data_IF_280229396041
#
_entry.id   IF_280229396041
#
_cell.length_a   1.000
_cell.length_b   1.000
_cell.length_c   1.000
_cell.angle_alpha   90.00
_cell.angle_beta   90.00
_cell.angle_gamma   90.00
#
_symmetry.space_group_name_H-M   'P 1'
#
loop_
_entity.id
_entity.type
_entity.pdbx_description
1 polymer ?
#
# COMPACT_ATOMS: atom_id res chain seq x y z
N UNK A 1 11.11 -27.21 26.14
CA UNK A 1 10.32 -26.42 26.66
C UNK A 1 9.59 -25.62 27.48
N UNK A 2 8.62 -25.01 26.42
CA UNK A 2 7.79 -23.90 26.77
C UNK A 2 7.55 -23.68 28.28
N UNK A 3 8.63 -22.43 28.44
CA UNK A 3 8.09 -21.70 29.80
C UNK A 3 6.09 -21.34 29.90
N UNK A 4 5.55 -21.76 30.31
CA UNK A 4 4.02 -20.76 30.14
C UNK A 4 4.31 -19.96 31.35
N UNK A 5 4.47 -18.36 30.82
CA UNK A 5 4.21 -17.45 32.14
C UNK A 5 3.26 -17.86 32.88
N UNK A 6 3.32 -18.19 33.83
CA UNK A 6 2.25 -17.87 35.17
C UNK A 6 1.32 -16.68 35.24
N UNK A 7 -0.08 -17.55 34.98
CA UNK A 7 -1.13 -16.64 35.06
C UNK A 7 -1.35 -15.82 36.17
N UNK A 8 -1.71 -14.18 35.48
CA UNK A 8 -1.40 -13.04 36.59
C UNK A 8 -2.73 -13.52 37.30
N UNK A 9 -3.25 -12.57 38.05
CA UNK A 9 -4.34 -12.57 39.10
C UNK A 9 -5.47 -11.71 38.29
N UNK A 10 -5.22 -10.65 37.64
CA UNK A 10 -6.09 -10.59 36.86
C UNK A 10 -6.67 -11.42 35.49
N UNK A 11 -5.76 -12.36 34.46
CA UNK A 11 -6.27 -13.72 34.32
C UNK A 11 -7.14 -14.41 35.40
N UNK A 12 -6.75 -14.91 36.17
CA UNK A 12 -7.64 -15.96 37.27
C UNK A 12 -8.80 -14.92 37.34
N UNK A 13 -9.37 -13.78 38.09
CA UNK A 13 -9.79 -12.50 38.30
C UNK A 13 -11.04 -13.10 36.79
N UNK A 14 -10.32 -13.02 35.80
CA UNK A 14 -11.23 -12.83 34.25
C UNK A 14 -11.86 -13.61 34.07
N UNK A 15 -10.99 -15.58 34.40
CA UNK A 15 -11.85 -16.62 34.01
C UNK A 15 -12.73 -17.09 34.80
N UNK A 16 -12.66 -16.80 36.25
CA UNK A 16 -13.27 -16.96 37.49
C UNK A 16 -14.63 -16.29 36.57
N UNK A 17 -14.66 -15.11 36.71
CA UNK A 17 -15.99 -14.49 36.10
C UNK A 17 -16.82 -15.01 35.17
N UNK A 18 -15.88 -15.47 34.37
CA UNK A 18 -16.64 -15.67 32.88
C UNK A 18 -17.14 -17.49 33.45
N UNK A 19 -16.91 -18.15 34.44
CA UNK A 19 -17.56 -19.58 34.70
C UNK A 19 -18.81 -19.36 34.37
N UNK A 20 -19.55 -18.28 35.24
CA UNK A 20 -20.98 -17.91 35.20
C UNK A 20 -21.35 -16.70 34.32
N UNK A 21 -21.21 -16.91 33.19
CA UNK A 21 -21.93 -15.93 31.84
C UNK A 21 -22.71 -14.95 32.65
N UNK A 22 -24.29 -15.30 33.34
CA UNK A 22 -25.19 -14.52 33.52
C UNK A 22 -24.90 -13.22 34.76
N UNK A 23 -23.88 -13.98 35.82
CA UNK A 23 -23.19 -13.19 36.66
C UNK A 23 -21.99 -11.93 36.00
N UNK A 24 -21.35 -12.60 34.79
CA UNK A 24 -20.65 -11.44 33.84
C UNK A 24 -21.53 -10.64 33.62
N UNK A 25 -22.32 -11.14 33.24
CA UNK A 25 -23.39 -9.95 32.55
C UNK A 25 -24.13 -8.65 33.50
N UNK A 26 -24.71 -9.71 34.04
CA UNK A 26 -24.98 -8.41 35.57
C UNK A 26 -24.00 -7.56 36.06
N UNK A 27 -22.99 -7.69 36.44
CA UNK A 27 -21.84 -7.06 36.63
C UNK A 27 -21.36 -6.31 35.81
N UNK A 28 -21.43 -6.00 34.10
CA UNK A 28 -21.06 -5.21 32.98
C UNK A 28 -20.96 -3.59 33.61
N UNK A 29 -21.89 -3.68 34.32
CA UNK A 29 -22.24 -2.02 34.71
C UNK A 29 -21.26 -1.44 35.47
N UNK A 30 -21.32 -2.16 36.66
CA UNK A 30 -19.83 -1.70 37.58
C UNK A 30 -18.36 -2.00 37.05
N UNK A 31 -18.09 -2.34 36.43
CA UNK A 31 -17.11 -3.38 35.68
C UNK A 31 -15.72 -2.10 35.50
N UNK A 32 -15.16 -1.97 36.64
CA UNK A 32 -13.77 -0.78 36.01
C UNK A 32 -13.48 -1.30 34.69
N UNK A 33 -13.91 0.35 33.83
CA UNK A 33 -13.15 0.83 32.25
C UNK A 33 -11.74 -0.76 32.02
N UNK A 34 -10.65 -0.38 32.55
CA UNK A 34 -9.57 -1.04 32.56
C UNK A 34 -9.99 -3.03 32.66
N UNK A 35 -10.92 -3.30 33.14
CA UNK A 35 -10.71 -4.73 32.57
C UNK A 35 -11.70 -5.02 31.37
N UNK A 36 -12.66 -4.86 31.10
CA UNK A 36 -13.00 -4.41 29.49
C UNK A 36 -12.13 -5.12 28.59
N UNK A 37 -11.06 -4.39 27.92
CA UNK A 37 -10.06 -5.42 27.05
C UNK A 37 -9.72 -6.74 27.29
N UNK A 38 -9.41 -6.96 28.45
CA UNK A 38 -8.38 -7.85 29.28
C UNK A 38 -10.50 -9.35 29.14
N UNK A 39 -11.27 -8.92 29.88
CA UNK A 39 -12.52 -9.79 29.77
C UNK A 39 -12.94 -9.92 28.13
N UNK A 40 -13.13 -9.06 27.61
CA UNK A 40 -13.47 -9.25 25.93
C UNK A 40 -12.40 -10.43 25.25
N UNK A 41 -11.27 -9.84 25.30
CA UNK A 41 -10.54 -10.90 24.62
C UNK A 41 -10.43 -12.32 25.01
N UNK A 42 -10.44 -12.84 26.26
CA UNK A 42 -11.11 -14.27 27.49
C UNK A 42 -12.22 -14.56 27.05
N UNK A 43 -13.82 -13.94 26.83
CA UNK A 43 -14.51 -13.94 26.46
C UNK A 43 -15.09 -14.46 24.63
N UNK A 44 -13.98 -13.58 24.24
CA UNK A 44 -13.58 -14.05 22.13
C UNK A 44 -12.71 -15.14 22.20
N UNK A 45 -11.70 -15.54 23.05
CA UNK A 45 -11.38 -16.86 22.85
C UNK A 45 -12.13 -18.13 23.13
N UNK A 46 -12.49 -17.94 24.30
CA UNK A 46 -13.75 -19.31 25.17
C UNK A 46 -14.84 -19.59 24.50
N UNK A 47 -15.12 -18.15 23.35
CA UNK A 47 -16.72 -18.31 23.01
C UNK A 47 -17.83 -17.78 23.94
N UNK A 48 -18.05 -17.05 24.73
CA UNK A 48 -18.42 -16.70 25.78
C UNK A 48 -19.59 -15.77 25.28
N UNK A 49 -20.22 -16.64 24.37
CA UNK A 49 -21.51 -15.14 23.27
C UNK A 49 -22.28 -14.64 23.79
N UNK A 50 -22.97 -15.06 25.14
CA UNK A 50 -23.96 -13.74 25.94
C UNK A 50 -23.20 -12.38 26.56
N UNK A 51 -21.94 -12.78 26.75
CA UNK A 51 -20.83 -11.82 27.47
C UNK A 51 -20.42 -10.88 26.46
N UNK A 52 -20.19 -11.71 25.61
CA UNK A 52 -19.40 -10.85 24.03
C UNK A 52 -20.76 -9.94 23.56
N UNK A 53 -21.83 -10.50 23.71
CA UNK A 53 -23.53 -9.54 23.28
C UNK A 53 -23.36 -8.64 23.86
N UNK A 54 -23.43 -8.90 25.31
CA UNK A 54 -23.70 -8.05 26.60
C UNK A 54 -22.48 -7.04 26.54
N UNK A 55 -21.40 -6.88 26.48
CA UNK A 55 -20.37 -6.59 26.09
C UNK A 55 -20.29 -5.15 25.16
N UNK A 56 -20.88 -4.93 24.37
CA UNK A 56 -20.68 -4.70 22.96
C UNK A 56 -22.02 -3.48 23.49
N UNK A 57 -22.88 -3.90 23.58
CA UNK A 57 -24.25 -2.89 24.26
C UNK A 57 -23.66 -2.14 25.19
N UNK A 58 -22.46 -2.75 26.06
CA UNK A 58 -22.52 -1.09 27.28
C UNK A 58 -20.61 -1.02 26.84
N UNK A 59 -20.22 -1.06 25.39
CA UNK A 59 -18.67 -0.77 25.35
C UNK A 59 -18.02 0.53 26.12
N UNK A 60 -17.04 0.28 26.46
CA UNK A 60 -17.12 2.12 27.08
C UNK A 60 -16.01 2.82 26.06
N UNK A 61 -15.28 2.42 25.22
CA UNK A 61 -14.17 3.14 24.50
C UNK A 61 -15.03 3.48 23.06
N UNK A 62 -14.42 4.77 22.51
CA UNK A 62 -15.00 4.92 21.25
C UNK A 62 -14.43 4.01 19.86
N UNK A 63 -13.78 2.87 20.37
CA UNK A 63 -13.41 2.32 18.95
C UNK A 63 -13.58 0.46 19.74
N UNK A 64 -13.98 -0.67 19.03
CA UNK A 64 -13.89 -1.73 19.29
C UNK A 64 -12.95 -2.11 17.90
N UNK A 65 -11.51 -2.56 18.16
CA UNK A 65 -10.82 -2.44 17.06
C UNK A 65 -10.70 -4.69 17.14
N UNK A 66 -12.18 -5.28 16.53
CA UNK A 66 -12.18 -6.74 16.70
C UNK A 66 -11.13 -7.37 15.65
N UNK A 67 -10.86 -6.44 14.22
CA UNK A 67 -10.10 -7.60 13.32
C UNK A 67 -8.96 -7.85 14.01
N UNK A 68 -8.30 -7.13 15.15
CA UNK A 68 -6.95 -7.83 15.46
C UNK A 68 -7.19 -9.26 16.27
N UNK A 69 -8.58 -9.65 16.97
CA UNK A 69 -9.06 -11.00 17.54
C UNK A 69 -9.37 -11.86 15.94
N UNK A 70 -10.06 -11.43 14.85
CA UNK A 70 -10.83 -12.41 14.34
C UNK A 70 -10.10 -12.57 12.93
N UNK A 71 -8.81 -11.90 12.37
CA UNK A 71 -8.20 -11.60 11.46
C UNK A 71 -8.89 -12.42 10.06
N UNK A 72 -10.28 -12.14 10.17
CA UNK A 72 -11.50 -12.18 9.28
C UNK A 72 -11.36 -13.66 8.51
N UNK A 73 -11.67 -14.92 9.46
CA UNK A 73 -11.56 -16.10 8.97
C UNK A 73 -12.99 -16.28 9.16
N UNK A 74 -12.97 -17.74 8.49
CA UNK A 74 -14.54 -18.12 8.29
C UNK A 74 -14.91 -18.76 10.14
N UNK A 75 -13.64 -19.75 10.36
CA UNK A 75 -13.91 -19.67 11.71
C UNK A 75 -14.43 -19.08 12.75
N UNK A 76 -14.30 -17.66 12.40
CA UNK A 76 -15.40 -16.94 13.72
C UNK A 76 -16.54 -16.04 12.86
N UNK A 77 -17.18 -16.58 11.76
CA UNK A 77 -18.30 -16.45 11.57
C UNK A 77 -19.41 -15.90 12.72
N UNK A 78 -19.94 -17.12 13.77
CA UNK A 78 -20.97 -17.05 14.77
C UNK A 78 -20.42 -16.02 15.85
N UNK A 79 -19.14 -16.01 16.02
CA UNK A 79 -18.57 -14.83 16.73
C UNK A 79 -19.24 -13.33 16.54
N UNK A 80 -18.89 -13.26 15.08
CA UNK A 80 -19.34 -11.59 13.99
C UNK A 80 -20.61 -11.55 14.27
N UNK A 81 -21.14 -12.74 14.14
CA UNK A 81 -22.93 -12.62 14.21
C UNK A 81 -23.45 -11.99 15.61
N UNK A 82 -23.15 -12.63 16.76
CA UNK A 82 -22.91 -12.41 17.63
C UNK A 82 -23.24 -11.03 18.29
N UNK A 83 -21.68 -10.79 17.28
CA UNK A 83 -21.16 -9.08 18.06
C UNK A 83 -22.08 -8.27 16.93
N UNK A 84 -21.94 -8.42 15.93
CA UNK A 84 -23.33 -7.97 15.12
C UNK A 84 -24.75 -7.49 15.63
N UNK A 85 -25.19 -8.95 16.34
CA UNK A 85 -27.22 -9.00 16.75
C UNK A 85 -26.80 -7.98 18.32
N UNK A 86 -25.97 -8.02 18.64
CA UNK A 86 -25.24 -6.77 20.29
C UNK A 86 -25.39 -5.74 19.24
N UNK A 87 -25.13 -5.28 18.35
CA UNK A 87 -24.85 -3.71 17.74
C UNK A 87 -26.20 -3.57 17.53
N UNK A 88 -27.05 -4.53 16.69
CA UNK A 88 -28.31 -4.57 16.62
C UNK A 88 -29.27 -3.90 17.25
N UNK A 89 -29.22 -4.74 18.03
CA UNK A 89 -30.04 -4.21 19.82
C UNK A 89 -29.96 -2.84 20.06
N UNK A 90 -28.85 -2.31 19.78
CA UNK A 90 -28.37 -0.58 20.01
C UNK A 90 -28.58 0.39 18.91
N UNK A 91 -28.65 0.03 17.93
CA UNK A 91 -29.05 0.65 16.83
C UNK A 91 -30.46 0.93 16.61
N UNK A 92 -31.43 0.04 17.31
CA UNK A 92 -32.63 -0.20 17.25
C UNK A 92 -33.35 0.75 18.75
N UNK A 93 -32.63 1.00 19.27
CA UNK A 93 -32.55 1.96 20.56
C UNK A 93 -32.75 3.29 20.51
N UNK A 94 -34.10 3.90 21.07
CA UNK A 94 -34.23 5.49 20.54
C UNK A 94 -33.44 6.02 22.10
N UNK A 95 -32.98 5.30 23.55
CA UNK A 95 -31.98 6.14 23.79
C UNK A 95 -30.94 4.97 24.44
N UNK A 96 -29.88 5.31 24.52
CA UNK A 96 -28.87 3.99 24.51
C UNK A 96 -28.26 4.44 25.86
N UNK A 97 -27.43 3.65 26.90
CA UNK A 97 -27.31 3.60 27.99
C UNK A 97 -26.03 4.61 28.15
N UNK A 98 -26.00 5.42 29.02
CA UNK A 98 -24.81 6.60 29.62
C UNK A 98 -23.69 6.07 29.14
N UNK A 99 -23.59 4.90 30.12
CA UNK A 99 -21.89 4.33 30.01
C UNK A 99 -21.52 3.74 27.82
N UNK A 100 -22.58 3.88 27.24
CA UNK A 100 -22.39 3.54 25.40
C UNK A 100 -21.38 4.95 25.09
N UNK A 101 -20.23 4.46 24.48
CA UNK A 101 -19.27 5.55 23.85
C UNK A 101 -18.70 4.55 22.30
N UNK A 102 -19.15 3.26 21.47
CA UNK A 102 -18.86 3.06 20.83
C UNK A 102 -19.34 4.06 19.52
N UNK A 103 -18.48 4.16 18.72
CA UNK A 103 -18.54 4.80 17.56
C UNK A 103 -18.10 4.13 15.92
N UNK A 104 -17.04 3.47 16.51
CA UNK A 104 -16.17 2.34 15.51
C UNK A 104 -16.06 1.09 15.95
N UNK A 105 -16.37 0.06 15.18
CA UNK A 105 -16.15 -1.28 14.65
C UNK A 105 -15.06 -1.59 14.21
N UNK A 106 -13.93 -1.46 14.59
CA UNK A 106 -12.78 -2.01 13.52
C UNK A 106 -12.29 -3.37 13.00
N UNK A 107 -12.73 -3.92 11.74
CA UNK A 107 -12.44 -5.08 11.70
C UNK A 107 -11.19 -5.33 10.92
N UNK A 108 -10.43 -4.47 10.63
CA UNK A 108 -9.44 -4.12 10.21
C UNK A 108 -8.31 -5.21 10.68
N UNK A 109 -7.15 -5.59 9.85
CA UNK A 109 -5.96 -6.70 10.23
C UNK A 109 -5.22 -5.31 11.18
N UNK A 110 -5.05 -5.68 12.49
CA UNK A 110 -4.21 -5.09 13.43
C UNK A 110 -2.72 -6.02 13.54
N UNK A 111 -1.84 -5.00 14.31
CA UNK A 111 -0.54 -6.12 14.54
C UNK A 111 -0.87 -7.27 15.86
N UNK A 112 -0.55 -8.25 15.82
CA UNK A 112 -0.39 -9.35 16.33
C UNK A 112 -0.75 -9.67 17.46
N UNK A 113 0.38 -8.36 18.14
CA UNK A 113 -0.06 -8.23 19.77
C UNK A 113 -0.47 -7.04 20.56
N UNK A 114 -1.32 -6.51 19.63
CA UNK A 114 -2.40 -5.64 20.08
C UNK A 114 -3.60 -5.67 21.26
N UNK A 115 -3.62 -6.88 20.78
CA UNK A 115 -4.38 -6.60 22.16
C UNK A 115 -3.91 -7.44 23.60
N UNK A 116 -2.90 -8.43 23.44
CA UNK A 116 -1.82 -8.92 24.44
C UNK A 116 -1.39 -7.42 25.07
N UNK A 117 -0.94 -6.72 24.22
CA UNK A 117 -0.74 -4.84 25.26
C UNK A 117 -1.85 -4.40 25.85
N UNK A 118 -3.10 -4.32 25.01
CA UNK A 118 -4.29 -4.18 25.58
C UNK A 118 -4.50 -4.82 27.05
N UNK A 119 -4.86 -5.53 26.64
CA UNK A 119 -5.56 -6.90 27.82
C UNK A 119 -4.42 -6.57 29.14
N UNK A 120 -3.27 -6.32 29.45
CA UNK A 120 -2.03 -6.18 30.12
C UNK A 120 -1.48 -7.45 30.36
N UNK A 121 -1.20 -7.97 29.49
CA UNK A 121 0.26 -9.31 29.10
C UNK A 121 1.24 -8.45 29.16
N UNK A 122 2.10 -8.53 30.20
CA UNK A 122 3.44 -7.93 30.92
C UNK A 122 4.40 -8.49 29.46
N UNK A 123 4.30 -9.67 29.20
CA UNK A 123 5.45 -10.57 28.38
C UNK A 123 5.73 -9.89 26.98
N UNK A 124 4.63 -8.99 26.65
CA UNK A 124 4.57 -8.39 25.17
C UNK A 124 5.08 -6.65 25.47
N UNK A 125 5.09 -6.31 26.37
CA UNK A 125 5.36 -4.71 26.30
C UNK A 125 6.82 -4.32 26.14
N UNK A 126 7.91 -5.22 25.51
CA UNK A 126 9.05 -5.01 25.63
C UNK A 126 9.33 -4.57 24.00
N UNK A 127 8.14 -4.47 22.92
CA UNK A 127 8.54 -4.17 21.98
C UNK A 127 7.67 -2.77 21.07
N UNK A 128 7.82 -2.00 21.92
CA UNK A 128 6.39 -0.74 21.60
C UNK A 128 5.87 0.14 22.61
N UNK A 129 7.11 1.08 22.13
CA UNK A 129 6.97 2.63 22.94
C UNK A 129 5.70 3.32 21.76
N UNK A 130 4.63 3.18 22.47
CA UNK A 130 3.48 3.67 21.81
C UNK A 130 3.87 5.30 22.58
N UNK A 131 4.53 5.83 21.82
CA UNK A 131 4.15 7.39 21.98
C UNK A 131 2.96 8.18 22.55
N UNK A 132 2.85 8.23 23.52
CA UNK A 132 1.47 9.06 23.94
C UNK A 132 1.42 10.32 23.47
N UNK A 133 0.83 10.93 22.60
CA UNK A 133 0.55 12.26 22.04
C UNK A 133 -0.47 12.64 22.99
N UNK A 134 0.01 13.59 24.32
CA UNK A 134 -1.18 14.31 24.96
C UNK A 134 -2.02 15.22 23.74
N UNK A 135 -3.07 14.93 23.80
CA UNK A 135 -3.33 15.88 23.07
C UNK A 135 -4.36 17.53 24.01
N UNK A 136 -3.56 18.10 24.15
CA UNK A 136 -3.98 19.74 24.26
C UNK A 136 -5.38 19.70 24.08
N UNK A 137 -6.68 20.02 25.01
CA UNK A 137 -7.85 20.40 25.02
C UNK A 137 -8.08 21.62 24.62
N UNK A 138 -8.26 21.83 22.87
CA UNK A 138 -9.61 23.18 22.58
C UNK A 138 -10.84 22.71 22.61
N UNK A 139 -11.23 23.67 24.24
CA UNK A 139 -13.08 23.79 24.26
C UNK A 139 -13.04 24.42 23.43
N UNK A 140 -13.88 24.48 22.04
CA UNK A 140 -14.83 25.24 21.84
C UNK A 140 -16.27 24.48 21.62
N UNK A 141 -17.62 24.92 21.94
CA UNK A 141 -19.08 24.29 22.12
C UNK A 141 -19.12 24.05 20.54
N UNK A 142 -18.99 22.11 20.56
CA UNK A 142 -19.47 21.99 19.16
C UNK A 142 -20.89 21.35 19.59
N UNK A 143 -21.61 21.42 18.47
CA UNK A 143 -22.88 20.82 18.56
C UNK A 143 -22.83 19.42 18.21
N UNK A 144 -23.28 18.77 18.70
CA UNK A 144 -22.81 17.18 18.74
C UNK A 144 -24.14 16.98 17.73
N UNK A 145 -23.60 17.02 16.72
CA UNK A 145 -24.21 15.95 15.70
C UNK A 145 -24.14 14.71 16.10
N UNK A 146 -25.55 13.60 16.30
CA UNK A 146 -25.69 12.30 16.37
C UNK A 146 -24.33 11.66 15.59
N UNK A 147 -23.44 11.34 15.72
CA UNK A 147 -22.20 10.46 15.13
C UNK A 147 -22.34 9.23 14.93
N UNK A 148 -23.17 8.54 14.14
CA UNK A 148 -23.54 6.98 13.67
C UNK A 148 -22.47 6.35 13.91
N UNK A 149 -22.74 5.02 14.71
CA UNK A 149 -22.02 4.12 14.05
C UNK A 149 -21.51 3.81 13.12
N UNK A 150 -19.37 3.59 12.93
CA UNK A 150 -18.85 3.19 11.20
C UNK A 150 -18.73 2.09 11.74
N UNK A 151 -18.52 1.37 10.91
CA UNK A 151 -18.14 -0.05 10.46
C UNK A 151 -16.28 -0.37 9.25
N UNK A 152 -15.24 -0.32 9.93
CA UNK A 152 -14.37 -0.47 9.05
C UNK A 152 -13.74 -1.26 8.66
N UNK A 153 -13.25 -2.07 7.38
CA UNK A 153 -12.59 -2.88 6.78
C UNK A 153 -11.70 -2.85 5.88
N UNK A 154 -10.85 -3.63 5.30
CA UNK A 154 -9.97 -3.99 4.48
C UNK A 154 -10.45 -4.80 3.90
N UNK A 155 -10.60 -4.81 2.36
CA UNK A 155 -11.51 -5.88 1.29
C UNK A 155 -10.58 -6.21 0.58
N UNK A 156 -10.63 -7.23 0.23
CA UNK A 156 -9.61 -8.58 -1.19
C UNK A 156 -10.74 -9.48 -2.17
N UNK A 157 -10.72 -8.77 -3.45
CA UNK A 157 -11.76 -9.19 -4.01
C UNK A 157 -10.50 -10.25 -4.79
N UNK A 158 -11.19 -11.79 -4.39
CA UNK A 158 -10.20 -12.84 -5.01
C UNK A 158 -11.65 -13.45 -6.03
N UNK A 159 -10.39 -14.25 -7.26
CA UNK A 159 -11.51 -15.20 -8.01
C UNK A 159 -12.25 -15.96 -7.49
N UNK A 160 -12.20 -16.64 -6.35
CA UNK A 160 -13.14 -17.05 -5.31
C UNK A 160 -14.00 -16.54 -4.70
N UNK A 161 -15.23 -17.19 -4.11
CA UNK A 161 -16.33 -16.41 -3.15
C UNK A 161 -15.49 -15.90 -2.20
N UNK A 162 -16.44 -14.48 -1.97
CA UNK A 162 -15.50 -13.61 -0.45
C UNK A 162 -15.86 -14.65 0.94
N UNK A 163 -15.10 -14.17 1.70
CA UNK A 163 -14.79 -14.80 2.98
C UNK A 163 -16.53 -14.76 3.78
N UNK A 164 -16.54 -15.95 4.90
CA UNK A 164 -18.21 -15.86 4.62
C UNK A 164 -18.16 -14.65 5.76
N UNK A 165 -17.51 -14.40 6.54
CA UNK A 165 -17.25 -12.97 7.42
C UNK A 165 -17.80 -11.76 6.58
N UNK A 166 -16.93 -11.52 5.24
CA UNK A 166 -17.36 -10.46 4.64
C UNK A 166 -18.60 -10.54 3.95
N UNK A 167 -18.71 -11.99 3.39
CA UNK A 167 -20.55 -11.78 2.91
C UNK A 167 -21.58 -11.64 3.88
N UNK A 168 -21.44 -11.90 5.01
CA UNK A 168 -22.28 -11.54 5.70
C UNK A 168 -22.60 -10.60 6.58
N UNK A 169 -21.54 -9.94 6.49
CA UNK A 169 -20.83 -8.05 6.84
C UNK A 169 -21.91 -7.53 6.00
N UNK A 170 -21.96 -8.01 4.87
CA UNK A 170 -22.42 -7.03 3.22
C UNK A 170 -23.90 -7.15 3.23
N UNK A 171 -24.40 -8.29 3.77
CA UNK A 171 -25.85 -8.42 4.10
C UNK A 171 -26.33 -7.84 5.10
N UNK A 172 -25.70 -7.93 6.35
CA UNK A 172 -25.75 -6.83 7.48
C UNK A 172 -25.86 -4.99 7.40
N UNK A 173 -25.57 -4.80 6.39
CA UNK A 173 -25.06 -3.11 6.11
C UNK A 173 -26.13 -3.15 4.82
N UNK A 174 -26.24 -3.89 3.79
CA UNK A 174 -27.47 -3.83 3.22
C UNK A 174 -28.83 -2.81 3.69
N UNK A 175 -29.47 -2.19 2.74
CA UNK A 175 -29.67 -0.94 2.88
C UNK A 175 -29.55 0.50 4.16
N UNK A 176 -28.39 -0.03 4.87
CA UNK A 176 -27.69 0.94 6.24
C UNK A 176 -26.31 1.74 5.54
N UNK A 177 -26.99 2.86 3.85
CA UNK A 177 -26.21 3.73 3.75
C UNK A 177 -24.84 4.57 4.46
N UNK A 178 -23.39 4.49 4.45
CA UNK A 178 -22.51 4.82 4.93
C UNK A 178 -22.32 4.65 6.08
N UNK A 179 -22.97 3.42 6.57
CA UNK A 179 -22.38 2.70 7.52
C UNK A 179 -20.78 1.74 7.43
N UNK A 180 -20.64 1.82 6.19
CA UNK A 180 -19.64 0.57 6.05
C UNK A 180 -18.58 1.48 5.23
N UNK A 181 -17.09 1.66 5.86
CA UNK A 181 -16.28 2.30 5.32
C UNK A 181 -15.13 1.12 4.89
N UNK A 182 -14.42 1.58 3.82
CA UNK A 182 -13.30 0.38 3.22
C UNK A 182 -11.73 1.13 3.41
N UNK A 183 -10.99 1.21 3.99
CA UNK A 183 -9.34 2.10 3.76
C UNK A 183 -8.68 1.46 2.37
N UNK A 184 -8.45 0.20 2.39
CA UNK A 184 -7.64 -0.71 1.61
C UNK A 184 -8.81 -1.62 0.81
N UNK A 185 -8.77 -1.50 -0.16
CA UNK A 185 -9.43 -2.13 -1.38
C UNK A 185 -8.27 -2.96 -2.32
N UNK A 186 -8.10 -4.24 -2.29
CA UNK A 186 -7.62 -5.05 -3.54
C UNK A 186 -8.55 -5.88 -4.22
N UNK A 187 -8.62 -5.77 -5.33
CA UNK A 187 -9.08 -6.90 -6.66
C UNK A 187 -8.07 -7.11 -7.61
N UNK A 188 -8.31 -8.84 -7.33
CA UNK A 188 -7.71 -9.71 -7.82
C UNK A 188 -8.66 -10.51 -8.68
N UNK A 189 -9.33 -10.17 -9.28
CA UNK A 189 -10.32 -10.45 -9.90
C UNK A 189 -11.00 -9.75 -11.06
N UNK A 190 -11.58 -10.32 -11.97
CA UNK A 190 -12.31 -9.47 -13.26
C UNK A 190 -13.57 -9.52 -13.17
N UNK A 191 -14.44 -9.60 -12.42
CA UNK A 191 -15.90 -9.66 -12.23
C UNK A 191 -16.25 -8.47 -11.68
N UNK A 192 -15.99 -7.53 -12.34
CA UNK A 192 -16.13 -5.92 -12.14
C UNK A 192 -17.76 -5.92 -11.27
N UNK A 193 -18.47 -6.84 -11.81
CA UNK A 193 -20.23 -6.67 -11.83
C UNK A 193 -20.29 -6.84 -9.87
N UNK A 194 -19.76 -7.58 -9.54
CA UNK A 194 -19.47 -7.91 -8.40
C UNK A 194 -19.24 -6.92 -7.59
N UNK A 195 -17.89 -6.57 -7.77
CA UNK A 195 -17.48 -5.43 -7.18
C UNK A 195 -17.79 -4.06 -7.16
N UNK A 196 -18.51 -4.05 -7.78
CA UNK A 196 -19.71 -2.53 -8.01
C UNK A 196 -21.01 -2.65 -7.12
N UNK A 197 -21.53 -3.50 -7.04
CA UNK A 197 -22.20 -4.21 -6.04
C UNK A 197 -21.81 -3.91 -4.26
N UNK A 198 -20.90 -3.97 -4.09
CA UNK A 198 -20.14 -3.54 -2.83
C UNK A 198 -20.01 -2.21 -2.53
N UNK A 199 -19.19 -1.83 -4.00
CA UNK A 199 -18.46 -0.10 -3.63
C UNK A 199 -20.02 0.62 -3.91
N UNK A 200 -20.95 0.79 -3.73
CA UNK A 200 -22.19 1.36 -3.45
C UNK A 200 -22.66 1.25 -2.36
N UNK A 201 -22.65 -0.38 -1.84
CA UNK A 201 -22.75 -0.15 -0.33
C UNK A 201 -21.81 0.82 0.27
N UNK A 202 -20.27 1.35 0.08
CA UNK A 202 -19.48 1.53 0.85
C UNK A 202 -19.41 2.93 0.78
N UNK A 203 -18.45 3.81 2.05
CA UNK A 203 -18.58 5.43 2.00
C UNK A 203 -17.29 5.33 1.26
N UNK A 204 -16.98 5.48 0.08
CA UNK A 204 -15.80 5.71 -0.67
C UNK A 204 -14.91 6.70 0.20
N UNK A 205 -15.47 7.72 0.58
CA UNK A 205 -14.39 9.03 1.11
C UNK A 205 -13.59 8.33 1.90
N UNK A 206 -13.92 7.14 2.35
CA UNK A 206 -12.72 6.83 3.44
C UNK A 206 -11.54 5.85 2.99
N UNK A 207 -11.33 5.66 1.26
CA UNK A 207 -10.71 5.50 0.61
C UNK A 207 -9.37 5.52 0.85
N UNK A 208 -8.44 4.56 1.47
CA UNK A 208 -7.13 5.42 1.52
C UNK A 208 -6.11 5.17 0.35
N UNK A 209 -6.24 3.63 0.00
CA UNK A 209 -5.76 2.40 -0.63
C UNK A 209 -6.68 1.72 -2.05
N UNK A 210 -5.94 2.18 -2.89
CA UNK A 210 -7.15 1.27 -4.27
C UNK A 210 -5.72 0.15 -4.86
N UNK A 211 -6.00 -0.93 -4.97
CA UNK A 211 -4.52 -1.59 -5.50
C UNK A 211 -6.09 -3.18 -6.47
N UNK A 212 -5.36 -2.72 -7.82
CA UNK A 212 -5.84 -3.66 -9.01
C UNK A 212 -4.82 -4.69 -9.42
N UNK A 213 -5.01 -5.67 -9.58
CA UNK A 213 -3.92 -6.96 -9.32
C UNK A 213 -4.26 -7.94 -10.68
N UNK A 214 -5.49 -7.09 -11.44
CA UNK A 214 -5.79 -8.40 -13.19
C UNK A 214 -5.70 -8.22 -13.96
N UNK A 215 -5.94 -8.65 -14.83
CA UNK A 215 -6.07 -8.60 -16.34
C UNK A 215 -7.35 -7.39 -16.35
N UNK A 216 -7.39 -6.32 -16.49
CA UNK A 216 -8.74 -5.55 -17.01
C UNK A 216 -8.97 -5.32 -18.86
N UNK A 217 -10.08 -5.41 -18.91
CA UNK A 217 -10.29 -4.44 -20.41
C UNK A 217 -9.57 -3.12 -19.64
N UNK A 218 -9.73 -2.03 -20.89
CA UNK A 218 -9.93 -0.95 -20.91
C UNK A 218 -11.14 -0.66 -20.75
N UNK A 219 -12.12 -0.97 -21.05
CA UNK A 219 -14.06 -0.72 -20.71
C UNK A 219 -14.60 -0.72 -19.39
N UNK A 220 -13.39 -1.61 -18.99
CA UNK A 220 -13.68 -2.83 -17.51
C UNK A 220 -12.84 -1.58 -16.58
N UNK A 221 -11.81 -0.90 -16.87
CA UNK A 221 -11.49 0.27 -16.30
C UNK A 221 -11.91 1.69 -16.34
N UNK A 222 -12.61 2.10 -17.35
CA UNK A 222 -14.03 3.20 -17.37
C UNK A 222 -15.01 3.17 -16.88
N UNK A 223 -15.88 1.69 -17.08
CA UNK A 223 -16.37 1.95 -16.04
C UNK A 223 -16.43 1.93 -14.70
N UNK A 224 -14.79 1.12 -14.03
CA UNK A 224 -14.58 1.28 -12.36
C UNK A 224 -14.52 2.93 -12.51
N UNK A 225 -14.03 3.81 -13.14
CA UNK A 225 -13.45 4.71 -13.07
C UNK A 225 -14.41 6.07 -12.11
N UNK A 226 -16.02 6.01 -12.62
CA UNK A 226 -16.61 6.72 -11.96
C UNK A 226 -16.70 6.79 -10.11
N UNK A 227 -16.52 5.44 -9.92
CA UNK A 227 -16.32 4.81 -8.42
C UNK A 227 -14.92 5.30 -7.78
N UNK A 228 -13.97 5.27 -8.34
CA UNK A 228 -12.12 5.73 -8.34
C UNK A 228 -12.96 7.55 -8.04
N UNK A 229 -13.00 8.02 -8.82
CA UNK A 229 -13.51 9.52 -8.78
C UNK A 229 -14.18 10.17 -7.57
N UNK A 230 -14.88 9.23 -6.66
CA UNK A 230 -15.58 9.22 -5.57
C UNK A 230 -14.52 8.78 -4.08
N UNK A 231 -13.47 8.49 -4.79
CA UNK A 231 -12.32 8.12 -3.44
C UNK A 231 -11.45 9.58 -2.99
N UNK A 232 -12.17 10.59 -2.14
CA UNK A 232 -11.92 11.42 -2.33
C UNK A 232 -10.39 11.61 -1.28
N UNK A 233 -10.23 10.48 0.04
CA UNK A 233 -9.36 10.19 0.71
C UNK A 233 -7.77 9.68 0.27
N UNK A 234 -7.98 8.89 -1.47
CA UNK A 234 -7.08 8.29 -1.99
C UNK A 234 -5.70 8.62 -1.91
N UNK A 235 -5.13 7.68 -1.76
CA UNK A 235 -3.90 8.42 -1.02
C UNK A 235 -2.89 7.33 -2.38
N UNK A 236 -3.12 6.36 -2.56
CA UNK A 236 -2.33 5.34 -3.17
C UNK A 236 -3.43 4.51 -4.32
N UNK A 237 -2.90 4.48 -5.20
CA UNK A 237 -3.60 4.10 -6.63
C UNK A 237 -2.86 3.35 -7.15
N UNK A 238 -2.52 1.38 -7.18
CA UNK A 238 -2.12 0.86 -8.00
C UNK A 238 -3.13 0.14 -9.05
N UNK A 239 -2.65 0.15 -10.26
CA UNK A 239 -3.40 -0.37 -11.38
C UNK A 239 -2.67 -1.12 -12.46
N UNK A 240 -2.21 -2.62 -12.41
CA UNK A 240 -1.36 -3.73 -13.38
C UNK A 240 -2.52 -4.31 -14.67
N UNK A 241 -2.21 -4.54 -15.09
CA UNK A 241 -2.54 -5.28 -16.27
C UNK A 241 -3.36 -4.85 -17.37
N UNK A 242 -3.71 -3.38 -17.98
CA UNK A 242 -4.52 -3.10 -18.49
C UNK A 242 -4.44 -3.31 -19.88
N UNK A 243 -5.22 -4.40 -21.05
CA UNK A 243 -4.94 -4.62 -22.38
C UNK A 243 -6.19 -3.77 -22.98
N UNK A 244 -6.14 -3.70 -24.10
CA UNK A 244 -6.81 -3.05 -24.76
C UNK A 244 -7.57 -4.09 -25.67
N UNK A 245 -8.64 -4.57 -26.31
CA UNK A 245 -9.34 -5.37 -26.99
C UNK A 245 -9.15 -4.53 -28.25
N UNK A 246 -8.85 -5.85 -29.50
CA UNK A 246 -9.00 -5.61 -30.48
C UNK A 246 -9.62 -6.17 -31.74
N UNK A 247 -10.83 -5.49 -32.43
CA UNK A 247 -10.89 -4.17 -32.62
C UNK A 247 -11.24 -3.21 -31.93
N UNK A 248 -10.44 -1.77 -31.76
CA UNK A 248 -11.04 -0.83 -30.91
C UNK A 248 -10.79 0.39 -31.99
N UNK A 249 -11.65 1.04 -32.17
CA UNK A 249 -11.83 2.69 -32.86
C UNK A 249 -10.99 3.58 -31.76
N UNK A 250 -10.38 4.55 -33.12
CA UNK A 250 -9.39 5.57 -31.99
C UNK A 250 -9.91 6.43 -31.25
N UNK A 251 -11.62 6.69 -31.85
CA UNK A 251 -12.12 7.51 -31.07
C UNK A 251 -12.63 7.12 -29.83
N UNK A 252 -13.28 5.46 -29.46
CA UNK A 252 -13.30 5.20 -28.75
C UNK A 252 -12.53 4.54 -27.44
N UNK A 253 -11.50 4.35 -27.86
CA UNK A 253 -9.98 4.62 -26.77
C UNK A 253 -9.51 5.70 -26.05
N UNK A 254 -9.90 6.75 -26.62
CA UNK A 254 -9.59 8.17 -26.62
C UNK A 254 -10.98 8.18 -25.86
N UNK A 255 -12.29 7.70 -26.13
CA UNK A 255 -13.30 8.42 -24.71
C UNK A 255 -13.03 7.48 -23.75
N UNK A 256 -12.55 6.17 -23.42
CA UNK A 256 -12.11 5.82 -22.18
C UNK A 256 -10.93 5.53 -21.69
N UNK A 257 -10.20 6.55 -22.62
CA UNK A 257 -9.03 6.86 -21.51
C UNK A 257 -9.72 7.94 -20.90
N UNK A 258 -10.16 9.48 -21.86
CA UNK A 258 -10.77 10.23 -20.98
C UNK A 258 -11.49 10.15 -20.13
N UNK A 259 -12.40 9.03 -19.72
CA UNK A 259 -13.28 8.70 -19.02
C UNK A 259 -12.68 8.45 -17.60
N UNK A 260 -11.56 7.68 -18.21
CA UNK A 260 -10.39 7.25 -16.27
C UNK A 260 -9.51 8.59 -16.01
N UNK A 261 -9.02 9.23 -17.07
CA UNK A 261 -7.81 10.32 -16.59
C UNK A 261 -8.68 11.38 -15.99
N UNK A 262 -9.66 11.69 -16.52
CA UNK A 262 -10.63 12.83 -15.96
C UNK A 262 -10.64 12.30 -14.55
N UNK A 263 -11.12 11.32 -14.06
CA UNK A 263 -11.30 11.44 -12.20
C UNK A 263 -10.23 11.69 -11.45
N UNK A 264 -8.34 11.84 -12.23
CA UNK A 264 -7.76 11.82 -11.42
C UNK A 264 -7.54 13.54 -10.66
N UNK A 265 -8.43 14.35 -11.14
CA UNK A 265 -9.13 15.70 -10.66
C UNK A 265 -9.52 15.73 -9.35
N UNK A 266 -10.58 15.07 -8.69
CA UNK A 266 -10.97 14.40 -7.92
C UNK A 266 -10.04 14.15 -6.50
N UNK A 267 -9.12 13.55 -6.90
CA UNK A 267 -8.41 12.71 -5.88
C UNK A 267 -7.00 13.51 -5.09
N UNK A 268 -7.82 14.40 -4.51
CA UNK A 268 -7.04 15.67 -4.04
C UNK A 268 -5.76 14.54 -2.63
N UNK A 269 -5.98 14.02 -2.23
CA UNK A 269 -5.02 13.21 -1.71
C UNK A 269 -4.04 12.36 -1.92
N UNK A 270 -4.04 11.95 -3.31
CA UNK A 270 -3.14 11.26 -3.77
C UNK A 270 -1.40 11.18 -3.60
N UNK A 271 -0.67 10.47 -3.25
CA UNK A 271 0.74 10.83 -2.82
C UNK A 271 1.51 9.74 -3.50
N UNK A 272 0.83 8.47 -4.35
CA UNK A 272 1.60 7.02 -4.57
C UNK A 272 0.52 6.86 -5.70
N UNK A 273 1.15 6.96 -7.42
CA UNK A 273 0.27 6.06 -8.48
C UNK A 273 1.33 4.83 -8.81
N UNK A 274 0.96 4.09 -8.85
CA UNK A 274 1.49 3.05 -9.66
C UNK A 274 0.80 2.28 -10.90
N UNK A 275 1.67 2.41 -12.08
CA UNK A 275 0.92 1.81 -13.18
C UNK A 275 1.83 0.50 -14.16
N UNK A 276 1.46 -0.65 -13.83
CA UNK A 276 1.99 -1.47 -14.36
C UNK A 276 1.64 -2.39 -15.18
N UNK A 277 2.01 -2.29 -16.46
CA UNK A 277 1.93 -3.34 -17.64
C UNK A 277 0.39 -2.47 -18.33
N UNK A 278 0.71 -1.26 -18.75
CA UNK A 278 -0.74 -0.86 -18.87
C UNK A 278 -0.51 -0.56 -20.51
N UNK A 279 -1.36 -0.92 -21.15
CA UNK A 279 -1.09 -1.39 -22.69
C UNK A 279 -1.55 -0.16 -23.26
N UNK A 280 -2.50 0.78 -23.03
CA UNK A 280 -3.20 2.22 -23.69
C UNK A 280 -2.27 3.12 -23.17
N UNK A 281 -0.61 3.21 -22.59
CA UNK A 281 -0.44 4.61 -22.17
C UNK A 281 0.55 5.21 -22.93
N UNK A 282 1.49 4.75 -24.39
CA UNK A 282 2.47 5.08 -25.19
C UNK A 282 1.03 6.10 -26.04
N UNK A 283 1.79 7.55 -25.80
CA UNK A 283 1.42 8.60 -26.59
C UNK A 283 -0.24 9.09 -25.24
N UNK A 284 -0.19 8.35 -24.49
CA UNK A 284 -0.88 8.69 -23.79
C UNK A 284 -1.08 9.72 -21.99
N UNK A 285 0.10 9.51 -22.05
CA UNK A 285 0.78 9.97 -20.60
C UNK A 285 0.02 11.16 -19.95
N UNK A 286 0.36 12.25 -21.02
CA UNK A 286 0.26 13.63 -20.93
C UNK A 286 -1.18 13.87 -20.84
N UNK A 287 -2.11 12.66 -21.08
CA UNK A 287 -3.72 13.14 -20.79
C UNK A 287 -3.80 13.24 -19.15
N UNK A 288 -2.91 12.14 -18.72
CA UNK A 288 -3.51 11.36 -17.06
C UNK A 288 -2.77 12.70 -16.27
N UNK A 289 -1.12 13.04 -16.38
CA UNK A 289 -0.72 14.37 -15.99
C UNK A 289 -0.97 15.52 -16.23
N UNK A 290 -1.93 15.72 -17.10
CA UNK A 290 -2.62 17.19 -17.13
C UNK A 290 -4.29 16.70 -15.90
N UNK A 291 -4.60 15.46 -15.40
CA UNK A 291 -5.35 15.88 -14.50
C UNK A 291 -4.85 15.50 -13.38
N UNK A 292 -3.52 15.49 -12.97
CA UNK A 292 -2.78 15.08 -11.51
C UNK A 292 -3.02 16.64 -11.06
N UNK A 293 -3.79 17.09 -10.02
CA UNK A 293 -3.41 18.41 -9.42
C UNK A 293 -2.96 18.53 -8.30
N UNK A 294 -2.52 17.34 -7.63
CA UNK A 294 -1.35 17.14 -6.66
C UNK A 294 -0.13 16.50 -6.61
N UNK A 295 0.95 17.01 -5.74
CA UNK A 295 2.21 16.51 -5.75
C UNK A 295 1.91 15.41 -5.49
N UNK A 296 2.64 14.42 -6.30
CA UNK A 296 3.26 12.54 -6.11
C UNK A 296 4.33 13.00 -5.05
N UNK A 297 4.46 11.59 -4.69
CA UNK A 297 5.55 11.35 -3.52
C UNK A 297 6.65 9.98 -4.44
N UNK A 298 5.61 9.35 -4.99
CA UNK A 298 6.25 7.89 -5.79
C UNK A 298 5.06 7.50 -7.31
N UNK A 299 6.03 7.61 -7.83
CA UNK A 299 5.78 7.33 -9.59
C UNK A 299 6.19 6.22 -9.71
N UNK A 300 5.63 5.60 -10.14
CA UNK A 300 5.93 3.78 -10.86
C UNK A 300 5.12 3.51 -12.17
N UNK A 301 6.23 3.50 -13.39
CA UNK A 301 5.61 3.36 -14.75
C UNK A 301 6.61 2.15 -14.89
N UNK A 302 6.09 0.90 -14.86
CA UNK A 302 6.21 -0.67 -14.57
C UNK A 302 5.96 -1.41 -16.21
N UNK A 303 7.34 -2.01 -16.84
CA UNK A 303 6.30 -2.86 -17.94
C UNK A 303 5.49 -1.75 -19.23
N UNK A 304 5.51 -0.38 -19.15
CA UNK A 304 4.57 -0.33 -20.16
C UNK A 304 5.76 0.41 -21.35
N UNK A 305 5.21 0.67 -22.57
CA UNK A 305 5.47 1.78 -23.26
C UNK A 305 5.08 2.76 -23.40
N UNK A 306 6.31 3.57 -23.32
CA UNK A 306 6.85 5.19 -23.37
C UNK A 306 7.33 5.72 -24.79
N UNK A 307 6.20 6.63 -25.44
CA UNK A 307 7.13 7.43 -26.41
C UNK A 307 8.06 8.99 -25.66
N UNK A 308 8.90 9.69 -26.93
CA UNK A 308 9.63 10.16 -26.23
C UNK A 308 8.27 11.97 -25.76
N UNK A 309 7.01 11.54 -26.10
CA UNK A 309 6.67 12.50 -25.48
C UNK A 309 6.24 12.34 -24.38
N UNK A 310 5.75 11.07 -24.08
CA UNK A 310 5.45 10.86 -22.77
C UNK A 310 6.28 10.94 -21.53
N UNK A 311 7.88 10.80 -21.99
CA UNK A 311 8.68 11.59 -20.97
C UNK A 311 8.98 12.75 -20.92
N UNK A 312 8.23 13.61 -21.89
CA UNK A 312 8.51 14.96 -22.19
C UNK A 312 7.73 15.56 -21.25
N UNK A 313 6.25 15.36 -21.47
CA UNK A 313 4.98 15.22 -20.17
C UNK A 313 5.36 15.11 -19.16
N UNK A 314 5.81 14.16 -18.49
CA UNK A 314 6.97 13.93 -17.01
C UNK A 314 7.65 14.91 -16.62
N UNK A 315 8.35 15.67 -17.36
CA UNK A 315 9.09 17.20 -17.11
C UNK A 315 8.37 17.90 -16.79
N UNK A 316 6.85 18.45 -17.60
CA UNK A 316 6.26 19.28 -17.36
C UNK A 316 5.32 19.34 -16.66
N UNK A 317 5.17 18.12 -15.90
CA UNK A 317 4.22 18.04 -14.79
C UNK A 317 4.44 18.71 -13.10
N UNK A 318 3.84 19.39 -13.19
CA UNK A 318 4.20 20.12 -11.38
C UNK A 318 3.86 19.29 -10.31
N UNK A 319 3.72 18.00 -10.47
CA UNK A 319 3.26 17.03 -9.67
C UNK A 319 3.94 16.12 -9.21
N UNK A 320 5.28 15.74 -10.03
CA UNK A 320 6.49 15.53 -9.45
C UNK A 320 7.18 15.98 -9.49
N UNK A 321 7.58 17.13 -9.07
CA UNK A 321 8.65 17.89 -8.66
C UNK A 321 9.38 17.62 -7.36
N UNK A 322 8.13 16.48 -6.67
CA UNK A 322 8.51 16.35 -5.28
C UNK A 322 8.87 14.84 -5.24
N UNK A 323 8.87 14.14 -6.03
CA UNK A 323 9.30 12.81 -5.99
C UNK A 323 10.42 12.28 -5.10
N UNK A 324 9.65 11.09 -4.57
CA UNK A 324 10.83 10.66 -3.41
C UNK A 324 11.16 9.97 -4.59
N UNK A 325 10.28 8.84 -4.96
CA UNK A 325 9.86 7.40 -5.13
C UNK A 325 10.04 7.27 -7.25
N UNK A 326 10.79 7.48 -7.99
CA UNK A 326 10.60 7.20 -9.38
C UNK A 326 11.06 5.94 -9.92
N UNK A 327 10.36 4.74 -10.39
CA UNK A 327 10.32 3.12 -10.69
C UNK A 327 10.14 3.80 -12.44
N UNK A 328 10.73 3.28 -13.45
CA UNK A 328 10.54 3.27 -14.72
C UNK A 328 10.93 1.70 -15.03
N UNK A 329 11.40 0.92 -14.20
CA UNK A 329 11.58 -0.60 -14.30
C UNK A 329 10.62 -1.22 -15.39
N UNK A 330 11.58 -1.85 -16.24
CA UNK A 330 11.10 -2.87 -17.68
C UNK A 330 10.31 -1.32 -18.88
N UNK A 331 10.58 -0.32 -19.05
CA UNK A 331 10.12 0.79 -19.96
C UNK A 331 11.50 0.64 -20.74
N UNK A 332 11.00 0.00 -22.15
CA UNK A 332 11.97 -0.42 -23.04
C UNK A 332 12.20 1.61 -23.32
N UNK A 333 14.00 1.59 -22.93
CA UNK A 333 14.44 3.30 -23.80
C UNK A 333 15.10 3.04 -24.91
N UNK A 334 15.60 2.39 -24.97
CA UNK A 334 16.94 1.89 -26.22
C UNK A 334 17.03 3.08 -27.55
N UNK A 335 15.73 3.03 -27.84
CA UNK A 335 15.37 4.04 -29.04
C UNK A 335 14.73 5.55 -28.80
N UNK A 336 14.94 5.98 -27.83
CA UNK A 336 14.38 7.01 -27.18
C UNK A 336 15.61 8.13 -26.66
N UNK A 337 15.41 9.04 -27.19
CA UNK A 337 16.62 10.43 -26.94
C UNK A 337 16.09 10.41 -25.18
N UNK A 338 17.75 10.23 -24.56
CA UNK A 338 17.44 10.42 -23.19
C UNK A 338 17.72 11.66 -22.30
N UNK A 339 17.79 12.90 -23.34
CA UNK A 339 17.32 14.28 -22.68
C UNK A 339 15.94 14.30 -21.99
N UNK A 340 15.00 14.10 -21.84
CA UNK A 340 13.76 14.09 -21.14
C UNK A 340 13.99 13.29 -20.09
N UNK A 341 14.77 11.99 -19.93
CA UNK A 341 15.15 12.03 -18.81
C UNK A 341 16.17 12.06 -17.62
N UNK A 342 17.34 13.04 -18.57
CA UNK A 342 18.22 13.76 -18.09
C UNK A 342 17.78 15.25 -17.46
N UNK A 343 16.49 15.15 -17.87
CA UNK A 343 15.80 16.74 -17.38
C UNK A 343 15.21 16.41 -16.07
N UNK A 344 14.00 14.97 -16.46
CA UNK A 344 13.39 15.30 -15.35
C UNK A 344 13.57 14.49 -13.86
N UNK A 345 15.59 13.82 -13.39
CA UNK A 345 16.50 13.29 -12.82
C UNK A 345 16.71 14.71 -12.17
N UNK A 346 17.23 15.86 -13.13
CA UNK A 346 17.52 17.29 -12.70
C UNK A 346 16.19 17.71 -11.88
N UNK A 347 14.66 18.01 -12.42
CA UNK A 347 13.95 18.87 -11.78
C UNK A 347 13.88 17.90 -10.47
N UNK A 348 13.93 16.13 -10.17
CA UNK A 348 13.54 15.72 -9.01
C UNK A 348 14.59 15.58 -8.17
N UNK A 349 15.82 16.25 -8.53
CA UNK A 349 17.14 15.76 -8.09
C UNK A 349 17.42 16.25 -6.02
N UNK A 350 16.74 17.23 -6.06
CA UNK A 350 16.58 17.78 -4.71
C UNK A 350 15.66 16.54 -3.52
N UNK A 351 14.68 15.91 -3.97
CA UNK A 351 13.91 15.02 -3.23
C UNK A 351 14.11 13.37 -3.36
N UNK A 352 14.67 13.14 -4.51
CA UNK A 352 14.71 11.59 -5.09
C UNK A 352 15.63 11.11 -4.12
N UNK A 353 15.05 9.90 -3.41
CA UNK A 353 15.05 8.84 -2.66
C UNK A 353 15.93 7.43 -2.96
N UNK A 354 14.66 7.13 -4.26
CA UNK A 354 15.09 5.95 -4.65
C UNK A 354 14.88 5.90 -6.20
N UNK A 355 15.70 5.52 -7.09
CA UNK A 355 15.43 5.43 -8.60
C UNK A 355 15.67 3.80 -8.89
N UNK A 356 14.73 3.74 -9.66
CA UNK A 356 14.62 2.37 -10.28
C UNK A 356 14.65 1.98 -11.98
N UNK A 357 15.47 1.76 -12.61
CA UNK A 357 15.42 1.82 -13.82
C UNK A 357 16.26 0.26 -14.05
N UNK A 358 15.72 -0.76 -13.67
CA UNK A 358 16.56 -2.14 -14.18
C UNK A 358 15.36 -2.56 -15.38
N UNK A 359 15.87 -3.25 -15.98
CA UNK A 359 15.46 -3.66 -17.37
C UNK A 359 14.66 -2.67 -18.39
N UNK A 360 15.47 -1.38 -18.44
CA UNK A 360 14.96 -0.74 -19.42
C UNK A 360 16.22 -0.12 -20.72
N UNK A 361 16.89 -1.05 -21.17
CA UNK A 361 17.68 -1.45 -22.06
C UNK A 361 18.31 0.43 -22.46
N UNK A 362 18.56 0.80 -21.06
CA UNK A 362 19.13 2.25 -21.47
C UNK A 362 21.06 1.44 -21.91
N UNK A 363 21.57 2.25 -23.34
CA UNK A 363 23.18 1.81 -23.61
C UNK A 363 23.91 2.74 -22.92
N UNK A 364 25.26 2.44 -22.97
CA UNK A 364 26.28 3.51 -22.56
C UNK A 364 26.23 4.83 -23.19
N UNK A 365 25.52 5.38 -24.31
CA UNK A 365 26.09 6.31 -24.73
C UNK A 365 24.46 7.22 -24.32
N UNK A 366 23.65 6.63 -23.75
CA UNK A 366 22.46 7.57 -23.55
C UNK A 366 22.77 7.18 -21.64
N UNK A 367 23.55 6.48 -21.09
CA UNK A 367 23.76 6.64 -19.65
C UNK A 367 24.69 7.62 -19.35
N UNK A 368 25.71 7.84 -20.26
CA UNK A 368 26.92 8.93 -20.24
C UNK A 368 25.78 10.49 -20.08
N UNK A 369 24.66 10.31 -20.97
CA UNK A 369 24.07 11.36 -21.07
C UNK A 369 23.42 11.96 -19.17
N UNK A 370 23.07 10.45 -18.68
CA UNK A 370 22.18 10.97 -17.01
C UNK A 370 23.14 11.29 -16.46
N UNK A 371 24.22 10.67 -16.43
CA UNK A 371 25.68 10.49 -15.23
C UNK A 371 25.36 11.99 -14.49
N UNK A 372 25.56 13.28 -15.36
CA UNK A 372 25.77 15.02 -14.55
C UNK A 372 24.59 14.90 -13.64
N UNK A 373 23.26 14.23 -14.24
CA UNK A 373 22.11 15.01 -13.37
C UNK A 373 21.77 14.09 -12.56
N UNK A 374 22.37 12.78 -12.36
CA UNK A 374 22.12 11.89 -11.27
C UNK A 374 23.62 11.95 -10.48
N UNK A 375 24.09 12.39 -11.05
CA UNK A 375 25.30 13.28 -9.69
C UNK A 375 24.85 14.09 -8.95
N UNK A 376 23.52 14.93 -9.38
CA UNK A 376 22.33 16.09 -8.43
C UNK A 376 21.60 15.61 -7.51
N UNK A 377 21.31 14.28 -7.79
CA UNK A 377 20.42 13.68 -6.59
C UNK A 377 20.94 13.29 -5.34
N UNK A 378 21.10 14.60 -4.76
CA UNK A 378 21.87 14.55 -3.05
C UNK A 378 20.75 13.49 -2.26
N UNK A 379 19.45 13.53 -2.57
CA UNK A 379 19.15 12.90 -1.54
C UNK A 379 18.97 11.42 -1.97
N UNK A 380 19.65 10.71 -3.08
CA UNK A 380 19.48 9.49 -3.71
C UNK A 380 19.66 8.28 -2.31
N UNK A 381 19.37 7.58 -2.14
CA UNK A 381 19.67 6.49 -1.41
C UNK A 381 20.16 4.96 -1.86
N UNK A 382 19.08 4.56 -2.66
CA UNK A 382 18.75 3.38 -3.75
C UNK A 382 18.91 3.68 -5.07
N UNK A 383 19.46 3.54 -5.82
CA UNK A 383 20.06 3.34 -6.92
C UNK A 383 19.73 1.75 -7.39
N UNK A 384 19.19 1.43 -8.13
CA UNK A 384 18.50 0.04 -9.36
C UNK A 384 19.12 0.24 -10.80
N UNK A 385 20.14 -0.32 -11.28
CA UNK A 385 20.48 -0.51 -12.97
C UNK A 385 20.75 -2.07 -13.32
N UNK A 386 19.56 -2.92 -12.91
CA UNK A 386 20.19 -4.26 -13.07
C UNK A 386 19.39 -4.33 -14.16
N UNK A 387 19.96 -5.49 -14.76
CA UNK A 387 19.24 -6.00 -16.33
C UNK A 387 19.46 -4.66 -17.35
N UNK A 388 20.22 -3.71 -17.23
CA UNK A 388 20.55 -3.00 -18.66
C UNK A 388 22.10 -3.24 -19.04
N UNK A 389 22.12 -2.80 -20.32
CA UNK A 389 23.66 -3.33 -20.88
C UNK A 389 25.03 -2.31 -20.50
N UNK A 390 25.48 -2.88 -19.86
CA UNK A 390 26.70 -1.31 -19.63
C UNK A 390 28.08 -2.19 -19.75
N UNK A 391 29.06 -1.62 -20.19
CA UNK A 391 30.16 -1.35 -20.41
C UNK A 391 31.38 -1.34 -18.87
N UNK A 392 32.79 -1.61 -18.96
CA UNK A 392 33.82 -1.27 -17.76
C UNK A 392 33.89 -0.40 -17.58
N UNK A 393 33.72 0.70 -19.20
CA UNK A 393 34.19 1.79 -18.85
C UNK A 393 33.16 2.56 -18.25
N UNK A 394 31.95 2.39 -18.70
CA UNK A 394 30.79 3.47 -18.43
C UNK A 394 30.52 2.81 -16.75
N UNK A 395 30.33 2.09 -16.41
CA UNK A 395 30.43 1.33 -15.25
C UNK A 395 31.07 2.19 -14.14
N UNK A 396 32.35 2.16 -14.35
CA UNK A 396 33.75 2.83 -13.46
C UNK A 396 33.19 4.75 -13.70
N UNK A 397 32.67 4.97 -15.14
CA UNK A 397 32.29 6.63 -14.66
C UNK A 397 30.89 6.68 -13.79
N UNK A 398 29.96 5.85 -14.13
CA UNK A 398 29.00 5.47 -13.44
C UNK A 398 29.63 5.89 -11.92
N UNK A 399 30.37 4.59 -11.18
CA UNK A 399 30.64 4.98 -10.01
C UNK A 399 31.36 5.86 -9.14
N UNK A 400 32.27 6.96 -10.18
CA UNK A 400 32.94 8.06 -10.32
C UNK A 400 31.84 9.10 -9.69
N UNK A 401 30.89 9.34 -10.39
CA UNK A 401 29.66 10.33 -10.25
C UNK A 401 28.95 9.86 -9.24
N UNK A 402 28.34 8.15 -8.69
CA UNK A 402 27.88 8.51 -7.40
C UNK A 402 28.00 8.31 -6.48
N UNK A 403 29.87 8.21 -6.74
CA UNK A 403 30.76 8.62 -5.37
C UNK A 403 30.57 9.76 -4.56
N UNK A 404 30.12 10.85 -4.99
CA UNK A 404 29.45 11.90 -4.62
C UNK A 404 28.27 11.96 -3.62
N UNK A 405 27.29 11.27 -4.35
CA UNK A 405 26.43 10.89 -3.12
C UNK A 405 26.27 10.65 -2.02
N UNK A 406 26.57 11.40 -0.80
CA UNK A 406 26.64 11.10 0.41
C UNK A 406 26.01 10.30 1.19
N UNK A 407 24.60 9.75 0.50
CA UNK A 407 23.53 9.74 1.15
C UNK A 407 22.68 8.25 0.12
N UNK A 408 23.67 7.63 -0.82
CA UNK A 408 23.31 6.63 -1.39
C UNK A 408 24.10 5.24 -0.71
N UNK A 409 23.51 4.19 -0.30
CA UNK A 409 23.77 3.41 0.97
C UNK A 409 23.63 2.04 -0.38
N UNK A 410 22.81 1.89 -1.19
CA UNK A 410 22.24 0.68 -1.88
C UNK A 410 22.33 1.04 -3.59
N UNK A 411 23.29 0.28 -4.18
CA UNK A 411 23.88 0.23 -5.39
C UNK A 411 23.63 -0.81 -6.01
N UNK A 412 22.86 -1.36 -7.13
CA UNK A 412 22.81 -2.70 -7.78
C UNK A 412 23.19 -2.40 -9.44
N UNK A 413 23.70 -3.12 -10.08
CA UNK A 413 24.23 -3.07 -11.27
C UNK A 413 24.21 -4.72 -12.18
N UNK A 414 24.16 -4.46 -13.36
CA UNK A 414 24.50 -5.40 -13.92
C UNK A 414 26.09 -6.09 -14.14
N UNK A 415 26.35 -7.19 -14.36
CA UNK A 415 27.87 -7.21 -14.91
C UNK A 415 27.81 -6.82 -16.43
N UNK A 416 29.08 -5.99 -16.42
CA UNK A 416 29.67 -5.75 -17.74
C UNK A 416 29.79 -6.76 -18.42
N UNK A 417 29.11 -6.39 -19.65
CA UNK A 417 29.22 -6.98 -21.21
C UNK A 417 30.34 -8.33 -21.82
N UNK A 418 31.69 -7.29 -21.32
CA UNK A 418 32.95 -7.52 -21.18
C UNK A 418 33.32 -9.30 -20.70
N UNK A 419 32.79 -8.95 -19.14
CA UNK A 419 32.79 -10.22 -18.68
C UNK A 419 32.47 -11.88 -19.42
N UNK A 420 31.58 -11.42 -20.30
CA UNK A 420 30.74 -12.37 -20.74
C UNK A 420 31.71 -12.90 -22.28
N UNK A 421 32.18 -14.09 -22.43
CA UNK A 421 32.75 -14.32 -23.75
C UNK A 421 32.15 -14.52 -24.98
N UNK A 422 32.10 -15.14 -26.32
CA UNK A 422 31.30 -15.68 -27.14
C UNK A 422 30.48 -16.59 -26.50
N UNK A 423 29.52 -16.51 -27.22
CA UNK A 423 28.12 -17.29 -26.77
C UNK A 423 27.98 -16.94 -25.22
N UNK A 424 28.04 -16.35 -24.67
CA UNK A 424 27.42 -15.87 -23.10
C UNK A 424 28.14 -16.67 -22.35
N UNK A 425 29.65 -17.06 -22.57
CA UNK A 425 30.12 -18.00 -21.47
C UNK A 425 30.60 -16.97 -20.18
N UNK A 426 30.30 -16.93 -19.24
CA UNK A 426 30.71 -16.11 -17.68
C UNK A 426 32.36 -16.56 -17.56
N UNK A 427 33.38 -15.56 -17.84
CA UNK A 427 34.46 -15.44 -17.38
C UNK A 427 35.14 -15.15 -15.96
N UNK A 428 35.21 -16.06 -14.80
CA UNK A 428 34.98 -15.69 -13.59
C UNK A 428 36.18 -14.81 -12.94
N UNK A 429 37.64 -15.00 -13.82
CA UNK A 429 38.60 -14.72 -13.87
C UNK A 429 38.43 -13.21 -14.10
N UNK A 430 37.96 -12.57 -15.05
CA UNK A 430 37.83 -11.49 -15.13
C UNK A 430 36.93 -10.44 -14.91
N UNK A 431 35.96 -11.51 -13.90
CA UNK A 431 35.30 -10.58 -13.04
C UNK A 431 35.83 -10.26 -11.53
N UNK A 432 36.87 -11.35 -11.29
CA UNK A 432 37.72 -11.43 -10.05
C UNK A 432 38.60 -9.64 -10.46
N UNK A 433 39.35 -9.82 -11.68
CA UNK A 433 40.04 -8.75 -11.88
C UNK A 433 39.31 -7.49 -12.34
N UNK A 434 38.24 -7.46 -12.55
CA UNK A 434 37.51 -6.26 -12.16
C UNK A 434 37.01 -5.44 -10.92
N UNK A 435 36.56 -6.94 -10.15
CA UNK A 435 35.98 -6.59 -8.83
C UNK A 435 37.57 -5.79 -8.19
N UNK A 436 38.78 -6.11 -8.09
CA UNK A 436 40.16 -5.92 -7.59
C UNK A 436 40.09 -4.17 -8.35
N UNK A 437 39.77 -4.39 -9.58
CA UNK A 437 40.08 -2.89 -10.02
C UNK A 437 39.15 -1.87 -9.56
N UNK A 438 37.57 -2.00 -9.39
CA UNK A 438 36.45 -1.34 -8.69
C UNK A 438 36.95 -1.30 -7.09
N UNK A 439 37.54 -2.13 -6.55
CA UNK A 439 37.70 -2.39 -4.97
C UNK A 439 38.73 -0.98 -4.89
N UNK A 440 39.76 -0.75 -5.86
CA UNK A 440 40.67 0.20 -5.83
C UNK A 440 39.66 2.01 -5.54
N UNK A 441 39.05 1.98 -6.52
CA UNK A 441 38.00 2.65 -6.76
C UNK A 441 37.11 3.32 -5.89
N UNK A 442 36.58 1.97 -5.26
CA UNK A 442 35.51 2.00 -4.18
C UNK A 442 36.33 2.14 -2.53
N UNK A 443 37.20 1.80 -2.28
CA UNK A 443 37.90 1.96 -1.07
C UNK A 443 37.38 2.87 -0.09
N UNK A 444 37.26 4.11 -0.71
CA UNK A 444 36.70 5.13 0.56
C UNK A 444 35.62 5.47 0.77
N UNK A 445 34.72 3.98 0.27
CA UNK A 445 33.22 3.75 -0.17
C UNK A 445 32.52 2.78 0.94
N UNK A 446 33.66 2.17 0.97
CA UNK A 446 32.99 0.61 1.48
C UNK A 446 32.30 0.92 2.75
N UNK A 447 32.80 1.32 3.80
CA UNK A 447 31.74 1.26 4.92
C UNK A 447 30.87 2.00 5.10
N UNK A 448 30.04 2.86 3.98
CA UNK A 448 28.83 3.18 3.98
C UNK A 448 27.68 2.69 2.65
N UNK A 449 28.37 2.07 1.65
CA UNK A 449 27.30 1.60 0.65
C UNK A 449 27.27 -0.13 0.29
N UNK A 450 26.29 -0.90 -0.27
CA UNK A 450 26.35 -1.88 -0.33
C UNK A 450 26.22 -1.93 -2.04
N UNK A 451 27.16 -2.17 -2.44
CA UNK A 451 27.00 -2.70 -4.63
C UNK A 451 26.69 -3.45 -4.63
N UNK A 452 25.99 -4.16 -5.53
CA UNK A 452 25.10 -5.13 -5.59
C UNK A 452 25.70 -5.76 -7.39
N UNK A 453 26.08 -6.79 -7.86
CA UNK A 453 26.32 -7.21 -9.01
C UNK A 453 25.31 -8.18 -9.41
N UNK A 454 24.88 -7.93 -10.69
CA UNK A 454 23.98 -9.35 -11.19
C UNK A 454 24.79 -10.31 -11.81
N UNK A 455 24.55 -11.76 -11.93
CA UNK A 455 25.33 -12.37 -12.37
C UNK A 455 24.75 -12.86 -13.55
N UNK A 456 23.41 -12.43 -13.71
CA UNK A 456 22.48 -12.96 -14.59
C UNK A 456 22.74 -11.85 -15.74
N UNK A 457 22.89 -12.40 -17.15
CA UNK A 457 23.12 -11.84 -18.11
C UNK A 457 22.24 -11.05 -18.41
N UNK A 458 22.05 -9.81 -19.03
CA UNK A 458 21.15 -8.79 -19.95
C UNK A 458 20.79 -9.83 -20.58
N UNK A 459 19.15 -10.08 -20.84
CA UNK A 459 18.77 -11.14 -21.89
C UNK A 459 18.88 -10.48 -23.56
N UNK A 460 19.94 -11.04 -24.16
CA UNK A 460 20.46 -10.61 -24.97
C UNK A 460 19.60 -9.75 -25.59
N UNK A 461 20.18 -8.27 -26.24
CA UNK A 461 19.77 -7.50 -27.08
C UNK A 461 19.64 -8.02 -28.81
N UNK A 462 18.62 -8.55 -28.77
CA UNK A 462 18.60 -8.94 -30.52
C UNK A 462 19.51 -8.76 -31.09
N UNK A 463 20.67 -9.11 -31.45
CA UNK A 463 21.53 -9.20 -32.68
C UNK A 463 20.60 -9.82 -33.89
#
# INVERSE_FOLDING_TARGET
MSFQATPTLLHLAVRSLLRNEALAVSGLQDLPVELFPPLFKEAFTHKRFMVLKAMVQVWPFPCLPLGGLMKMKASYLETLQIILDGINILLDQKVHPRSYKLRVLDLRALHKDFWNVWAGDQAAAGSLEVKRKKKTQNRGPRIVAKQSLKVFIDMCFKPRALDACISYLLLWVEGRKGLLGCKKLKISTIALRNIVKVLEMLDLDYMEEVEVCCTWKLSTLASFAPYMGQMRSLRKFLLSHVCIPVPISLEEKGKLIDQFTSQFHNLEYLRELSLDSISFLEGQLDRLLRCLTVPLESLSITDCELSESDLKSLTQCPGIRQLKHLDLSGVVLTNINPEPLRILLETVAATLKTLDLENCRIVDSQLSVLLPALSSCSQLTTFNYLRNPISVAILERLLCHTARLSRLTLEMYSTPWEIYGAQGAFHHKRLEQLREELSRTMEPLKHTRTVWFSIIPCPPCGY
#
